data_IF_807171249446
#
_entry.id   IF_807171249446
#
_cell.length_a   1.000
_cell.length_b   1.000
_cell.length_c   1.000
_cell.angle_alpha   90.00
_cell.angle_beta   90.00
_cell.angle_gamma   90.00
#
_symmetry.space_group_name_H-M   'P 1'
#
loop_
_entity.id
_entity.type
_entity.pdbx_description
1 polymer ?
#
# COMPACT_ATOMS: atom_id res chain seq x y z
N UNK A 1 -8.36 28.78 11.44
CA UNK A 1 -8.49 27.75 12.46
C UNK A 1 -7.93 28.40 13.85
N UNK A 2 -8.01 27.16 14.88
CA UNK A 2 -7.70 27.87 16.55
C UNK A 2 -6.16 27.53 16.88
N UNK A 3 -5.51 28.18 17.86
CA UNK A 3 -3.78 27.61 18.28
C UNK A 3 -4.22 26.16 18.54
N UNK A 4 -4.93 25.70 19.14
CA UNK A 4 -5.58 24.10 19.83
C UNK A 4 -5.89 23.02 18.69
N UNK A 5 -6.40 23.79 17.72
CA UNK A 5 -6.70 22.93 16.45
C UNK A 5 -5.78 22.90 15.46
N UNK A 6 -4.89 24.09 15.84
CA UNK A 6 -3.01 23.61 14.78
C UNK A 6 -2.27 22.84 15.46
N UNK A 7 -2.54 23.03 16.84
CA UNK A 7 -1.58 22.26 17.66
C UNK A 7 -1.84 20.98 17.16
N UNK A 8 -2.95 20.50 17.29
CA UNK A 8 -3.41 18.92 17.06
C UNK A 8 -3.18 18.51 15.90
N UNK A 9 -3.39 19.55 14.60
CA UNK A 9 -3.24 19.20 13.37
C UNK A 9 -1.66 18.82 13.04
N UNK A 10 -0.97 19.52 13.55
CA UNK A 10 0.96 19.56 13.41
C UNK A 10 1.74 18.59 14.05
N UNK A 11 0.43 17.97 15.56
CA UNK A 11 1.30 17.36 16.56
C UNK A 11 1.81 17.67 17.27
N UNK A 12 1.62 19.04 17.75
CA UNK A 12 2.70 20.04 18.81
C UNK A 12 1.77 19.94 19.58
N UNK A 13 2.23 20.65 21.29
CA UNK A 13 2.07 21.18 21.88
C UNK A 13 1.69 23.00 21.91
N UNK A 14 0.12 23.33 22.47
CA UNK A 14 -0.37 24.45 21.93
C UNK A 14 1.20 25.48 22.30
N UNK A 15 1.54 25.62 23.35
CA UNK A 15 2.66 26.16 24.34
C UNK A 15 3.79 26.48 23.18
N UNK A 16 4.33 25.19 22.28
CA UNK A 16 4.72 25.07 21.30
C UNK A 16 4.86 26.07 20.20
N UNK A 17 3.48 25.84 19.70
CA UNK A 17 3.44 27.16 18.37
C UNK A 17 3.63 28.20 19.57
N UNK A 18 2.36 28.87 20.51
CA UNK A 18 2.82 30.19 20.96
C UNK A 18 4.49 30.58 20.71
N UNK A 19 5.19 29.63 21.48
CA UNK A 19 6.69 30.22 21.73
C UNK A 19 7.43 30.49 20.35
N UNK A 20 7.19 29.42 19.46
CA UNK A 20 7.38 29.80 17.81
C UNK A 20 7.01 31.13 17.40
N UNK A 21 5.69 31.21 17.89
CA UNK A 21 5.43 32.57 16.77
C UNK A 21 5.49 33.95 17.92
N UNK A 22 6.52 33.49 18.86
CA UNK A 22 7.17 34.62 19.82
C UNK A 22 8.71 35.04 19.44
N UNK A 23 8.89 34.13 18.48
CA UNK A 23 9.89 34.76 17.79
C UNK A 23 10.25 35.46 16.76
N UNK A 24 11.05 36.87 16.76
CA UNK A 24 11.19 37.39 16.43
C UNK A 24 11.09 37.48 14.66
N UNK A 25 12.29 36.32 14.42
CA UNK A 25 13.03 35.87 13.05
C UNK A 25 11.70 35.66 12.37
N UNK A 26 10.70 34.72 12.92
CA UNK A 26 9.41 34.20 12.20
C UNK A 26 8.05 35.08 12.25
N UNK A 27 8.24 35.49 13.15
CA UNK A 27 7.02 36.63 13.16
C UNK A 27 6.31 37.18 12.11
N UNK A 28 6.86 37.50 11.13
CA UNK A 28 6.54 38.68 9.86
C UNK A 28 6.34 37.92 9.02
N UNK A 29 6.18 36.51 9.13
CA UNK A 29 6.03 35.90 8.08
C UNK A 29 4.49 35.36 7.93
N UNK A 30 4.02 35.46 9.33
CA UNK A 30 2.65 35.13 9.79
C UNK A 30 1.52 36.21 9.22
N UNK A 31 0.14 35.67 9.03
CA UNK A 31 -1.22 37.06 9.19
C UNK A 31 -1.21 38.08 10.43
N UNK A 32 -2.06 39.32 10.12
CA UNK A 32 -1.72 39.80 10.84
C UNK A 32 -2.91 39.61 12.52
N UNK A 33 -3.80 38.34 11.97
CA UNK A 33 -4.69 37.39 12.45
C UNK A 33 -4.12 36.45 13.62
N UNK A 34 -3.25 36.02 12.77
CA UNK A 34 -1.96 34.49 13.68
C UNK A 34 -0.99 35.32 14.91
N UNK A 35 -0.77 36.68 14.45
CA UNK A 35 -0.11 37.69 15.44
C UNK A 35 -0.80 38.01 16.65
N UNK A 36 -2.45 38.09 16.51
CA UNK A 36 -3.05 38.91 17.30
C UNK A 36 -2.78 40.60 17.17
N UNK A 37 -2.32 41.12 16.43
CA UNK A 37 -2.19 42.48 16.15
C UNK A 37 -3.44 42.92 15.72
N UNK A 38 -4.56 41.96 15.29
CA UNK A 38 -5.98 42.36 14.79
C UNK A 38 -7.32 42.69 15.67
N UNK A 39 -6.47 42.84 17.19
CA UNK A 39 -7.42 43.33 18.09
C UNK A 39 -8.45 42.16 18.98
N UNK A 40 -7.97 41.08 18.01
CA UNK A 40 -8.84 39.79 18.72
C UNK A 40 -8.04 39.27 19.86
N UNK A 41 -9.08 38.79 21.08
CA UNK A 41 -8.19 37.91 21.90
C UNK A 41 -7.62 36.39 21.58
N UNK A 42 -8.00 36.18 20.40
CA UNK A 42 -7.48 34.73 20.31
C UNK A 42 -7.44 34.85 18.71
N UNK A 43 -5.99 34.21 18.75
CA UNK A 43 -5.56 34.24 17.42
C UNK A 43 -5.79 33.19 16.56
N UNK A 44 -6.38 33.49 14.97
CA UNK A 44 -6.99 32.94 13.99
C UNK A 44 -5.59 32.73 13.34
N UNK A 45 -5.53 31.52 12.55
CA UNK A 45 -4.28 30.83 11.96
C UNK A 45 -5.27 30.59 10.66
N UNK A 46 -4.00 31.32 9.00
CA UNK A 46 -4.80 30.78 8.18
C UNK A 46 -4.58 29.40 7.41
N UNK A 47 -4.65 28.81 6.72
CA UNK A 47 -4.33 27.76 5.65
C UNK A 47 -2.74 27.74 5.63
N UNK A 48 -2.07 29.04 4.96
CA UNK A 48 -0.68 29.90 4.27
C UNK A 48 -0.33 29.44 6.09
N UNK A 49 -0.52 30.00 7.28
CA UNK A 49 0.18 29.92 8.53
C UNK A 49 -0.05 28.79 9.10
N UNK A 50 -0.82 28.02 8.71
CA UNK A 50 -0.57 26.11 9.00
C UNK A 50 0.79 25.86 8.25
N UNK A 51 0.78 25.86 6.55
CA UNK A 51 1.47 25.46 6.15
C UNK A 51 3.03 26.08 7.01
N UNK A 52 3.36 27.04 7.18
CA UNK A 52 4.66 27.75 7.50
C UNK A 52 4.72 27.33 8.88
N UNK A 53 3.63 26.85 9.26
CA UNK A 53 4.12 26.18 11.03
C UNK A 53 4.50 24.83 10.73
N UNK A 54 3.73 24.42 9.45
CA UNK A 54 4.32 22.58 9.53
C UNK A 54 5.72 22.51 8.44
N UNK A 55 6.68 23.41 8.22
CA UNK A 55 7.69 23.78 7.54
C UNK A 55 8.58 24.02 8.74
N UNK A 56 8.32 24.85 9.09
CA UNK A 56 9.14 24.82 10.61
C UNK A 56 9.13 23.72 11.58
N UNK A 57 8.18 23.35 11.89
CA UNK A 57 8.65 21.77 12.30
C UNK A 57 9.01 21.11 12.14
N UNK A 58 8.65 20.65 10.52
CA UNK A 58 9.81 19.89 9.94
C UNK A 58 11.07 20.28 9.86
N UNK A 59 11.86 21.39 9.73
CA UNK A 59 12.93 21.55 9.51
C UNK A 59 13.50 22.06 11.55
N UNK A 60 12.56 21.88 12.47
CA UNK A 60 13.17 21.58 13.78
C UNK A 60 13.22 19.75 13.89
N UNK A 61 12.74 19.15 13.18
CA UNK A 61 12.94 17.95 13.66
C UNK A 61 14.04 17.65 12.76
N UNK A 62 14.67 18.30 11.95
CA UNK A 62 15.19 17.62 10.69
C UNK A 62 16.44 18.04 11.18
N UNK A 63 16.91 18.92 12.58
CA UNK A 63 18.31 19.08 13.76
C UNK A 63 18.27 20.42 13.22
N UNK A 64 17.70 21.21 12.75
CA UNK A 64 17.77 22.87 12.69
C UNK A 64 17.32 23.59 13.51
N UNK A 65 17.88 23.91 14.11
CA UNK A 65 17.63 25.08 15.75
C UNK A 65 17.72 26.32 15.67
N UNK A 66 18.75 26.87 14.52
CA UNK A 66 18.79 28.48 13.98
C UNK A 66 17.81 28.90 13.26
N UNK A 67 17.02 29.51 14.42
CA UNK A 67 15.61 30.39 13.50
C UNK A 67 16.02 31.59 12.28
N UNK A 68 17.46 31.94 12.67
CA UNK A 68 17.49 32.92 10.99
C UNK A 68 17.63 32.09 9.62
N UNK A 69 17.95 31.05 9.80
CA UNK A 69 18.17 29.83 8.83
C UNK A 69 16.75 29.03 8.15
N UNK A 70 15.66 28.77 8.93
CA UNK A 70 14.80 28.36 9.39
C UNK A 70 13.72 29.44 8.76
N UNK A 71 13.87 30.72 9.02
CA UNK A 71 13.14 32.25 8.26
C UNK A 71 13.95 31.91 6.88
N UNK A 72 14.72 31.78 6.66
CA UNK A 72 15.97 32.12 5.28
C UNK A 72 15.13 31.24 4.24
N UNK A 73 14.82 29.61 4.64
CA UNK A 73 14.71 28.66 4.03
C UNK A 73 13.01 28.47 3.80
N UNK A 74 12.10 29.54 4.98
CA UNK A 74 10.83 29.64 4.65
C UNK A 74 10.44 30.54 3.80
N UNK A 75 11.13 32.15 3.70
CA UNK A 75 11.54 33.05 2.87
C UNK A 75 11.50 32.47 0.94
N UNK A 76 12.77 31.66 0.96
CA UNK A 76 13.18 30.95 -0.28
C UNK A 76 12.08 30.02 -0.72
N UNK A 77 10.79 30.00 -0.12
CA UNK A 77 9.67 29.36 -0.84
C UNK A 77 9.78 27.11 -0.45
N UNK A 78 10.42 26.92 0.40
CA UNK A 78 10.16 26.23 1.30
C UNK A 78 8.86 25.79 2.08
N UNK A 79 7.82 24.98 1.30
CA UNK A 79 6.87 24.67 2.05
C UNK A 79 6.65 23.06 2.47
N UNK A 80 6.54 22.66 3.31
CA UNK A 80 5.81 21.39 3.51
C UNK A 80 4.53 21.08 3.86
N UNK A 81 3.90 20.35 2.80
CA UNK A 81 2.46 20.49 2.96
C UNK A 81 1.78 19.29 3.24
N UNK A 82 2.93 18.06 3.64
CA UNK A 82 2.56 16.81 4.17
C UNK A 82 1.92 17.05 5.72
N UNK A 83 1.52 17.12 6.25
CA UNK A 83 0.53 16.99 7.53
C UNK A 83 0.64 15.37 8.19
N UNK A 84 1.18 15.76 9.59
CA UNK A 84 1.56 14.25 10.23
C UNK A 84 0.16 13.73 10.66
N UNK A 85 0.07 11.92 9.83
CA UNK A 85 -0.92 11.60 9.90
C UNK A 85 -2.14 11.05 11.04
N UNK A 86 -1.56 11.54 12.22
CA UNK A 86 -1.44 11.35 13.84
C UNK A 86 -2.46 12.65 14.27
N UNK A 87 -2.81 13.83 13.02
CA UNK A 87 -3.91 14.73 13.06
C UNK A 87 -5.07 13.92 13.28
N UNK A 88 -5.38 13.04 12.88
CA UNK A 88 -7.00 12.37 13.00
C UNK A 88 -7.57 11.95 14.60
N UNK A 89 -7.89 12.88 14.89
CA UNK A 89 -9.02 13.38 15.73
C UNK A 89 -9.27 14.64 16.47
N UNK A 90 -9.72 14.94 15.74
CA UNK A 90 -10.12 16.64 16.29
C UNK A 90 -12.08 16.83 16.27
N UNK A 91 -12.61 15.49 15.83
CA UNK A 91 -14.31 15.61 16.09
C UNK A 91 -14.24 15.50 18.02
N UNK A 92 -14.28 16.62 18.65
CA UNK A 92 -14.61 16.41 20.42
C UNK A 92 -16.17 16.40 20.33
N UNK A 93 -17.36 15.94 19.05
CA UNK A 93 -18.24 15.17 19.94
C UNK A 93 -18.54 13.98 20.07
N UNK A 94 -17.72 13.42 19.74
CA UNK A 94 -17.32 12.06 20.17
C UNK A 94 -16.91 11.68 21.22
N UNK A 95 -17.24 10.96 22.42
CA UNK A 95 -16.96 11.06 23.94
C UNK A 95 -15.21 10.28 23.94
N UNK A 96 -14.39 10.52 24.49
CA UNK A 96 -13.73 9.62 24.85
C UNK A 96 -13.78 8.26 25.03
N UNK A 97 -14.04 7.37 24.38
CA UNK A 97 -14.10 5.84 24.73
C UNK A 97 -13.04 5.36 25.48
N UNK A 98 -13.51 4.89 26.69
CA UNK A 98 -12.54 4.25 27.41
C UNK A 98 -11.53 3.30 26.48
N UNK A 99 -10.24 3.45 26.95
CA UNK A 99 -9.55 3.02 26.42
C UNK A 99 -9.72 1.40 25.85
N UNK A 100 -10.75 0.96 27.08
CA UNK A 100 -10.71 -0.99 26.86
C UNK A 100 -11.59 -1.04 25.44
N UNK A 101 -12.42 -0.14 24.89
CA UNK A 101 -13.22 -0.36 23.78
C UNK A 101 -12.44 -0.37 22.74
N UNK A 102 -10.86 0.57 22.30
CA UNK A 102 -10.36 0.87 21.72
C UNK A 102 -9.57 -0.86 21.67
N UNK A 103 -8.83 -1.31 22.88
CA UNK A 103 -8.64 -2.62 22.67
C UNK A 103 -9.39 -4.01 22.37
N UNK A 104 -10.56 -3.62 22.83
CA UNK A 104 -11.14 -4.75 22.46
C UNK A 104 -11.74 -4.61 20.67
N UNK A 105 -11.48 -3.42 20.38
CA UNK A 105 -11.79 -2.99 18.98
C UNK A 105 -10.38 -3.95 17.96
N UNK A 106 -9.49 -3.50 18.65
CA UNK A 106 -7.99 -3.48 17.83
C UNK A 106 -8.09 -5.50 18.28
N UNK A 107 -8.42 -5.61 19.05
CA UNK A 107 -8.32 -7.48 19.40
C UNK A 107 -9.10 -8.00 18.62
N UNK A 108 -10.53 -7.11 18.10
CA UNK A 108 -11.22 -8.31 16.97
C UNK A 108 -10.60 -8.16 15.70
N UNK A 109 -9.79 -7.22 15.34
CA UNK A 109 -9.33 -6.81 13.97
C UNK A 109 -7.72 -7.89 14.04
N UNK A 110 -7.55 -8.05 14.86
CA UNK A 110 -6.35 -9.07 15.08
C UNK A 110 -7.18 -10.55 15.54
N UNK A 111 -8.07 -11.12 15.40
CA UNK A 111 -8.68 -11.92 15.47
C UNK A 111 -8.98 -12.70 14.05
N UNK A 112 -9.88 -11.52 12.98
CA UNK A 112 -10.40 -11.59 12.19
C UNK A 112 -8.88 -11.28 11.37
N UNK A 113 -7.83 -11.12 11.28
CA UNK A 113 -6.50 -11.00 10.47
C UNK A 113 -6.38 -12.19 10.70
N UNK A 114 -5.96 -12.58 12.26
CA UNK A 114 -5.55 -14.27 12.05
C UNK A 114 -6.55 -15.05 11.60
N UNK A 115 -7.42 -15.42 11.55
CA UNK A 115 -8.89 -16.04 10.62
C UNK A 115 -9.00 -16.36 9.27
N UNK A 116 -8.38 -14.98 8.51
CA UNK A 116 -8.02 -14.75 7.58
C UNK A 116 -7.11 -15.38 7.00
N UNK A 117 -5.77 -15.34 7.79
CA UNK A 117 -4.52 -15.92 6.98
C UNK A 117 -4.79 -17.40 7.02
N UNK A 118 -5.35 -17.96 8.72
CA UNK A 118 -5.72 -19.52 8.46
C UNK A 118 -6.23 -19.87 7.23
N UNK A 119 -7.85 -19.35 6.77
CA UNK A 119 -8.10 -19.33 5.47
C UNK A 119 -7.48 -19.48 4.27
N UNK A 120 -6.60 -18.23 4.15
CA UNK A 120 -5.73 -18.07 2.91
C UNK A 120 -4.79 -19.49 3.09
N UNK A 121 -4.13 -19.67 4.11
CA UNK A 121 -3.07 -20.78 4.45
C UNK A 121 -4.03 -22.47 3.88
N UNK A 122 -4.93 -22.32 4.15
CA UNK A 122 -5.62 -23.58 3.51
C UNK A 122 -6.14 -24.00 2.47
N UNK A 123 -6.67 -22.16 1.69
CA UNK A 123 -6.83 -22.26 -0.06
C UNK A 123 -5.42 -22.55 -0.94
N UNK A 124 -4.79 -21.99 -0.29
CA UNK A 124 -2.83 -22.24 -0.85
C UNK A 124 -2.62 -23.81 -0.91
N UNK A 125 -3.00 -24.46 0.57
CA UNK A 125 -2.31 -25.82 0.39
C UNK A 125 -3.24 -26.63 -0.60
N UNK A 126 -4.85 -26.67 -0.43
CA UNK A 126 -5.95 -27.08 -1.53
C UNK A 126 -5.38 -27.00 -3.17
N UNK A 127 -4.98 -25.66 -3.08
CA UNK A 127 -4.47 -25.39 -4.81
C UNK A 127 -3.31 -25.89 -4.71
N UNK A 128 -2.53 -25.93 -4.38
CA UNK A 128 -0.81 -26.96 -4.12
C UNK A 128 -1.73 -28.17 -4.26
N UNK A 129 -2.61 -28.80 -3.93
CA UNK A 129 -3.03 -30.39 -4.08
C UNK A 129 -3.55 -30.74 -5.24
N UNK A 130 -4.54 -29.63 -5.53
CA UNK A 130 -5.21 -29.70 -6.97
C UNK A 130 -4.00 -29.61 -8.44
N UNK A 131 -3.07 -28.53 -7.85
CA UNK A 131 -2.64 -28.48 -9.44
C UNK A 131 -0.90 -29.47 -9.06
N UNK A 132 -1.22 -30.65 -8.20
CA UNK A 132 -0.17 -31.45 -8.05
C UNK A 132 -1.01 -32.80 -8.65
N UNK A 133 -1.99 -32.69 -8.33
CA UNK A 133 -2.98 -34.14 -8.92
C UNK A 133 -3.61 -33.60 -10.79
N UNK A 134 -3.58 -32.60 -11.26
CA UNK A 134 -3.82 -32.00 -12.16
C UNK A 134 -2.65 -32.42 -13.62
N UNK A 135 -1.18 -32.19 -12.68
CA UNK A 135 0.22 -32.52 -12.92
C UNK A 135 0.34 -33.29 -13.19
N UNK A 136 0.07 -34.61 -12.39
CA UNK A 136 0.05 -36.41 -12.39
C UNK A 136 -1.08 -36.89 -13.44
N UNK A 137 -2.17 -36.08 -13.38
CA UNK A 137 -2.95 -36.76 -14.86
C UNK A 137 -2.49 -36.37 -15.98
N UNK A 138 -2.07 -35.12 -16.03
CA UNK A 138 -1.44 -34.21 -17.58
C UNK A 138 -0.02 -35.56 -17.74
N UNK A 139 0.87 -35.85 -17.13
CA UNK A 139 1.76 -36.84 -17.30
C UNK A 139 1.20 -38.47 -17.87
N UNK A 140 0.21 -38.61 -16.91
CA UNK A 140 -0.49 -39.85 -17.65
C UNK A 140 -0.99 -39.81 -18.73
N UNK A 141 -1.85 -38.78 -19.26
CA UNK A 141 -2.10 -38.50 -20.14
C UNK A 141 -1.31 -38.59 -21.56
N UNK A 142 -0.22 -37.76 -21.32
CA UNK A 142 0.77 -37.62 -21.95
C UNK A 142 1.81 -39.11 -21.98
N UNK A 143 1.64 -39.76 -21.13
CA UNK A 143 2.12 -40.94 -21.12
C UNK A 143 1.28 -42.19 -22.03
N UNK A 144 -0.12 -41.84 -22.21
CA UNK A 144 -0.72 -43.19 -23.24
C UNK A 144 -0.93 -42.07 -24.13
N UNK A 145 -1.32 -41.22 -24.91
CA UNK A 145 -0.78 -40.58 -26.02
C UNK A 145 0.51 -41.24 -26.51
N UNK A 146 1.56 -41.06 -26.25
CA UNK A 146 2.92 -41.19 -26.15
C UNK A 146 2.51 -43.01 -26.80
N UNK A 147 1.49 -44.01 -26.21
CA UNK A 147 1.93 -45.08 -26.32
C UNK A 147 0.49 -45.25 -27.71
N UNK A 148 -0.13 -44.37 -27.64
CA UNK A 148 -0.97 -44.72 -28.64
C UNK A 148 -0.67 -44.41 -30.19
N UNK A 149 0.21 -43.26 -30.19
CA UNK A 149 1.15 -42.84 -31.40
C UNK A 149 1.60 -43.74 -31.71
N UNK A 150 2.45 -44.74 -30.51
CA UNK A 150 3.24 -45.84 -31.13
C UNK A 150 2.45 -46.76 -31.76
N UNK A 151 1.48 -47.27 -30.97
CA UNK A 151 0.59 -48.13 -31.47
C UNK A 151 -0.01 -47.99 -33.05
N UNK A 152 -0.52 -46.42 -33.32
CA UNK A 152 -0.70 -46.18 -34.82
C UNK A 152 0.37 -46.49 -35.90
N UNK A 153 1.50 -46.00 -35.32
CA UNK A 153 3.09 -46.09 -36.06
C UNK A 153 3.02 -47.29 -36.64
N UNK A 154 3.03 -48.42 -35.67
CA UNK A 154 2.80 -49.83 -36.13
C UNK A 154 1.80 -50.40 -36.61
N UNK A 155 0.33 -50.13 -36.26
CA UNK A 155 -0.47 -50.38 -37.46
C UNK A 155 -0.14 -49.68 -38.83
N UNK A 156 0.22 -48.45 -39.02
CA UNK A 156 0.44 -47.98 -40.15
C UNK A 156 1.46 -48.28 -41.33
N UNK A 157 2.46 -49.06 -40.49
CA UNK A 157 3.95 -49.44 -40.85
C UNK A 157 3.26 -51.05 -41.66
N UNK A 158 2.22 -51.81 -40.70
CA UNK A 158 1.80 -52.48 -40.84
C UNK A 158 0.58 -52.78 -42.46
N UNK A 159 -0.14 -51.47 -42.58
CA UNK A 159 -1.02 -51.48 -43.41
C UNK A 159 -0.33 -51.12 -44.91
N UNK A 160 0.64 -50.16 -45.21
CA UNK A 160 1.63 -50.07 -45.99
C UNK A 160 2.37 -51.50 -46.27
N UNK A 161 2.46 -52.25 -45.40
CA UNK A 161 3.50 -53.45 -45.88
C UNK A 161 2.09 -54.37 -46.61
N UNK A 162 1.14 -54.94 -45.61
CA UNK A 162 0.05 -55.37 -46.92
C UNK A 162 -0.49 -54.51 -48.28
N UNK A 163 -0.22 -53.15 -48.16
CA UNK A 163 -0.24 -52.41 -49.46
C UNK A 163 0.88 -52.55 -50.40
N UNK A 164 1.68 -52.83 -50.19
CA UNK A 164 2.94 -52.86 -50.56
C UNK A 164 2.89 -54.29 -51.49
N UNK A 165 2.81 -55.75 -50.98
CA UNK A 165 2.57 -57.02 -51.26
C UNK A 165 1.60 -56.77 -52.70
N UNK A 166 -0.07 -56.52 -51.68
CA UNK A 166 -1.08 -56.44 -52.98
C UNK A 166 -0.26 -55.82 -54.40
N UNK A 167 0.56 -54.97 -54.22
CA UNK A 167 0.68 -54.28 -55.68
C UNK A 167 1.77 -54.84 -56.12
N UNK A 168 2.45 -55.65 -55.54
CA UNK A 168 3.36 -56.59 -56.36
C UNK A 168 2.84 -57.90 -56.50
N UNK A 169 1.56 -58.28 -56.09
CA UNK A 169 1.55 -59.76 -56.31
C UNK A 169 0.28 -59.33 -58.08
N UNK A 170 0.04 -57.85 -57.92
CA UNK A 170 -1.10 -57.88 -59.38
C UNK A 170 -0.21 -56.93 -60.18
N UNK A 171 1.19 -57.63 -60.36
CA UNK A 171 1.99 -57.60 -61.67
C UNK A 171 2.44 -58.76 -62.65
N UNK A 172 1.47 -59.13 -63.41
CA UNK A 172 2.33 -60.01 -63.61
C UNK A 172 3.82 -60.02 -64.83
N UNK A 173 4.34 -61.61 -64.53
CA UNK A 173 5.36 -61.68 -65.40
C UNK A 173 5.39 -60.85 -67.09
N UNK A 174 5.64 -59.99 -66.91
CA UNK A 174 5.64 -59.64 -68.53
C UNK A 174 6.65 -60.44 -69.56
N UNK A 175 6.47 -61.80 -69.71
CA UNK A 175 7.19 -62.53 -71.10
C UNK A 175 7.61 -61.63 -71.57
#
# INVERSE_FOLDING_TARGET
>A
MRSGELAKLLGVADQTLLNWMKTPEINHLFSREARGTAGSIQRIYNEEDAIILNSIRELRSNGNNNWQEIAKLVLEGFRFREFPKNALITDTRVIPIPMAEQATQLAQVLQERDSALERASLLVHELEQERNERRKDNEKAQSELRRLEREIGKLEGRIEEMLKTKNDEDEPESF
#
